data_IF_101060092984
#
_entry.id   IF_101060092984
#
_cell.length_a   1.000
_cell.length_b   1.000
_cell.length_c   1.000
_cell.angle_alpha   90.00
_cell.angle_beta   90.00
_cell.angle_gamma   90.00
#
_symmetry.space_group_name_H-M   'P 1'
#
loop_
_entity.id
_entity.type
_entity.pdbx_description
1 polymer ?
#
# COMPACT_ATOMS: atom_id res chain seq x y z
N UNK A 1 45.60 38.90 17.96
CA UNK A 1 45.48 37.53 17.22
C UNK A 1 43.77 37.07 17.15
N UNK A 2 43.81 36.61 18.43
CA UNK A 2 42.32 35.34 18.58
C UNK A 2 40.94 36.07 18.29
N UNK A 3 41.16 37.17 17.85
CA UNK A 3 39.95 38.02 17.70
C UNK A 3 39.42 38.11 16.32
N UNK A 4 40.39 38.35 15.67
CA UNK A 4 40.60 38.32 14.27
C UNK A 4 40.29 37.16 13.23
N UNK A 5 41.14 35.79 13.99
CA UNK A 5 40.31 34.36 13.74
C UNK A 5 39.33 34.40 13.72
N UNK A 6 38.85 34.70 14.77
CA UNK A 6 37.22 34.29 14.70
C UNK A 6 36.18 34.93 14.39
N UNK A 7 36.50 35.91 13.40
CA UNK A 7 35.69 36.87 13.00
C UNK A 7 35.42 36.01 11.52
N UNK A 8 36.94 35.83 10.90
CA UNK A 8 37.10 35.14 9.55
C UNK A 8 36.32 33.66 9.70
N UNK A 9 36.65 33.00 10.67
CA UNK A 9 36.05 31.34 10.97
C UNK A 9 34.27 31.91 10.96
N UNK A 10 33.53 33.05 11.23
CA UNK A 10 32.09 33.22 11.42
C UNK A 10 31.82 33.84 10.62
N UNK A 11 32.13 34.42 9.46
CA UNK A 11 32.04 34.70 8.29
C UNK A 11 32.19 33.67 7.10
N UNK A 12 33.10 32.67 6.91
CA UNK A 12 33.27 31.83 6.34
C UNK A 12 32.09 30.40 6.69
N UNK A 13 31.46 30.38 7.90
CA UNK A 13 30.61 30.04 8.19
C UNK A 13 29.04 29.82 7.66
N UNK A 14 29.10 31.28 7.11
CA UNK A 14 27.43 32.24 6.50
C UNK A 14 27.81 32.16 4.74
N UNK A 15 28.96 32.00 4.45
CA UNK A 15 29.29 31.57 3.38
C UNK A 15 29.23 30.09 2.61
N UNK A 16 29.45 29.17 3.47
CA UNK A 16 28.82 27.80 3.49
C UNK A 16 27.54 27.20 3.43
N UNK A 17 26.95 28.05 4.24
CA UNK A 17 25.44 28.24 4.26
C UNK A 17 24.26 28.42 3.26
N UNK A 18 25.17 29.12 2.10
CA UNK A 18 24.47 29.87 1.17
C UNK A 18 25.15 28.60 -0.20
N UNK A 19 26.27 28.42 -0.27
CA UNK A 19 26.32 27.38 -1.06
C UNK A 19 25.41 26.00 -1.41
N UNK A 20 24.38 25.41 0.13
CA UNK A 20 23.73 24.12 -0.05
C UNK A 20 22.56 24.46 -0.42
N UNK A 21 22.55 26.05 -1.02
CA UNK A 21 20.98 25.79 -1.40
C UNK A 21 21.08 25.35 -2.80
N UNK A 22 20.50 23.96 -3.35
CA UNK A 22 20.32 23.70 -4.62
C UNK A 22 19.55 24.76 -5.39
N UNK A 23 20.05 25.30 -6.35
CA UNK A 23 19.97 26.07 -7.56
C UNK A 23 18.36 26.00 -7.45
N UNK A 24 17.52 26.89 -7.23
CA UNK A 24 15.85 26.79 -7.34
C UNK A 24 15.58 26.51 -8.49
N UNK A 25 14.99 25.10 -9.16
CA UNK A 25 14.86 24.88 -10.48
C UNK A 25 13.65 25.46 -10.18
N UNK A 26 13.32 27.15 -11.28
CA UNK A 26 12.47 28.08 -11.37
C UNK A 26 11.67 27.33 -12.22
N UNK A 27 10.30 27.03 -12.12
CA UNK A 27 9.13 26.05 -13.06
C UNK A 27 9.00 26.81 -13.80
N UNK A 28 9.18 26.36 -14.91
CA UNK A 28 8.67 26.74 -16.10
C UNK A 28 7.16 26.67 -16.48
N UNK A 29 6.78 27.00 -17.60
CA UNK A 29 4.97 26.76 -17.64
C UNK A 29 4.95 25.63 -18.46
N UNK A 30 4.17 24.84 -18.59
CA UNK A 30 3.71 24.26 -19.94
C UNK A 30 3.01 25.00 -21.01
N UNK A 31 3.66 25.04 -22.13
CA UNK A 31 2.61 25.97 -23.33
C UNK A 31 2.10 25.16 -24.11
N UNK A 32 1.11 26.10 -25.02
CA UNK A 32 -0.08 25.61 -25.30
C UNK A 32 0.55 24.83 -26.60
N UNK A 33 1.80 24.73 -27.27
CA UNK A 33 2.12 23.87 -27.92
C UNK A 33 2.68 22.54 -28.00
N UNK A 34 3.15 22.67 -26.53
CA UNK A 34 3.73 21.55 -25.97
C UNK A 34 2.47 20.73 -25.34
N UNK A 35 1.08 21.14 -25.01
CA UNK A 35 0.12 20.70 -24.31
C UNK A 35 -0.26 19.97 -26.02
N UNK A 36 -0.34 20.77 -26.56
CA UNK A 36 -1.10 19.94 -28.17
C UNK A 36 -0.39 18.82 -28.53
N UNK A 37 0.61 18.97 -28.63
CA UNK A 37 2.47 18.33 -29.04
C UNK A 37 1.76 17.26 -28.21
N UNK A 38 2.06 17.10 -27.00
CA UNK A 38 1.88 16.13 -26.21
C UNK A 38 1.21 15.17 -25.82
N UNK A 39 -0.09 15.40 -26.83
CA UNK A 39 -1.54 15.21 -26.79
C UNK A 39 -1.11 13.84 -28.00
N UNK A 40 -0.36 13.78 -28.97
CA UNK A 40 0.11 12.95 -30.16
C UNK A 40 1.24 11.81 -29.77
N UNK A 41 1.67 11.93 -28.01
CA UNK A 41 2.51 10.57 -27.36
C UNK A 41 2.04 9.39 -27.77
N UNK A 42 2.85 8.11 -28.38
CA UNK A 42 2.42 7.17 -28.03
C UNK A 42 3.39 6.25 -27.69
N UNK A 43 2.84 5.89 -26.46
CA UNK A 43 3.67 4.71 -26.06
C UNK A 43 3.55 3.52 -26.07
N UNK A 44 4.68 2.62 -26.55
CA UNK A 44 4.88 1.51 -27.06
C UNK A 44 4.07 0.43 -26.45
N UNK A 45 4.81 0.33 -24.93
CA UNK A 45 4.35 -0.86 -24.22
C UNK A 45 3.98 -0.13 -22.84
N UNK A 46 3.02 0.24 -22.34
CA UNK A 46 2.78 0.36 -20.67
C UNK A 46 3.14 0.13 -19.82
N UNK A 47 3.48 -1.19 -19.72
CA UNK A 47 4.54 -2.18 -19.08
C UNK A 47 5.84 -1.96 -18.69
N UNK A 48 6.07 -1.92 -20.14
CA UNK A 48 7.88 -1.76 -20.20
C UNK A 48 8.24 -0.05 -20.13
N UNK A 49 7.90 0.80 -20.66
CA UNK A 49 8.38 1.85 -21.14
C UNK A 49 7.94 3.09 -19.79
N UNK A 50 8.91 2.78 -19.43
CA UNK A 50 9.05 3.69 -17.89
C UNK A 50 10.20 4.93 -18.04
N UNK A 51 10.37 5.04 -19.21
CA UNK A 51 11.17 6.04 -19.61
C UNK A 51 11.03 6.48 -21.25
N UNK A 52 10.44 7.41 -21.97
CA UNK A 52 10.46 7.61 -23.21
C UNK A 52 10.95 8.98 -23.87
N UNK A 53 11.73 8.99 -24.44
CA UNK A 53 12.37 10.33 -25.11
C UNK A 53 11.24 10.29 -26.57
N UNK A 54 11.31 11.58 -26.58
CA UNK A 54 10.67 12.34 -27.78
C UNK A 54 11.38 13.31 -28.70
N UNK A 55 11.68 13.63 -29.47
CA UNK A 55 12.09 14.56 -30.45
C UNK A 55 13.27 14.80 -30.36
N UNK A 56 13.79 14.33 -28.99
CA UNK A 56 15.45 14.60 -28.16
C UNK A 56 14.76 15.83 -27.54
N UNK A 57 14.02 16.73 -27.03
CA UNK A 57 13.29 17.53 -26.34
C UNK A 57 12.73 17.40 -25.25
N UNK A 58 11.89 16.37 -25.50
CA UNK A 58 10.89 16.10 -24.11
C UNK A 58 10.95 14.49 -23.58
N UNK A 59 11.09 14.29 -22.42
CA UNK A 59 11.32 12.84 -21.61
C UNK A 59 9.72 12.55 -21.29
N UNK A 60 8.98 11.19 -21.08
CA UNK A 60 8.06 11.06 -20.34
C UNK A 60 8.45 9.66 -19.54
N UNK A 61 8.47 10.00 -18.21
CA UNK A 61 9.41 9.40 -17.17
C UNK A 61 8.32 8.98 -16.58
N UNK A 62 8.03 7.83 -15.88
CA UNK A 62 6.95 7.14 -15.02
C UNK A 62 7.06 7.65 -13.97
N UNK A 63 6.04 8.71 -13.21
CA UNK A 63 5.63 9.02 -12.46
C UNK A 63 6.22 8.15 -10.78
N UNK A 64 7.38 8.74 -10.36
CA UNK A 64 8.16 8.04 -8.86
C UNK A 64 8.03 6.73 -9.30
N UNK A 65 8.06 5.99 -10.13
CA UNK A 65 8.39 4.83 -10.92
C UNK A 65 6.92 3.78 -10.54
N UNK A 66 6.03 4.47 -10.56
CA UNK A 66 4.94 3.72 -9.22
C UNK A 66 4.15 2.97 -10.69
N UNK A 67 3.89 1.80 -10.04
CA UNK A 67 2.34 0.70 -10.69
C UNK A 67 1.68 1.93 -11.31
N UNK A 68 1.15 1.31 -12.59
CA UNK A 68 -0.43 1.89 -12.80
C UNK A 68 -1.52 1.44 -11.45
N UNK A 69 -2.36 2.82 -11.29
CA UNK A 69 -3.89 2.70 -10.34
C UNK A 69 -4.81 1.77 -11.31
N UNK A 70 -5.47 0.57 -10.59
CA UNK A 70 -6.03 -0.28 -11.36
C UNK A 70 -7.46 0.43 -10.26
N UNK A 71 -8.58 1.35 -10.57
CA UNK A 71 -10.05 1.50 -10.00
C UNK A 71 -11.12 0.85 -10.77
N UNK A 72 -12.37 0.19 -10.05
CA UNK A 72 -13.33 0.37 -9.61
C UNK A 72 -14.23 0.99 -8.96
N UNK A 73 -15.02 1.42 -10.22
CA UNK A 73 -16.09 2.51 -9.33
C UNK A 73 -17.39 1.56 -8.81
N UNK A 74 -17.92 2.01 -8.83
CA UNK A 74 -19.72 1.72 -8.89
C UNK A 74 -20.42 1.04 -9.48
N UNK A 75 -20.03 1.60 -10.70
CA UNK A 75 -20.02 0.96 -12.10
C UNK A 75 -19.55 -0.66 -12.80
N UNK A 76 -18.87 -1.09 -11.27
CA UNK A 76 -18.16 -2.20 -11.73
C UNK A 76 -17.43 -2.61 -12.52
N UNK A 77 -16.84 -1.23 -14.02
CA UNK A 77 -15.62 -1.12 -14.85
C UNK A 77 -14.19 -1.09 -14.00
N UNK A 78 -13.84 -2.33 -14.22
CA UNK A 78 -12.28 -1.76 -13.82
C UNK A 78 -11.39 -1.35 -15.06
N UNK A 79 -10.66 0.09 -14.43
CA UNK A 79 -10.04 1.26 -15.09
C UNK A 79 -8.67 0.64 -15.02
N UNK A 80 -7.56 1.29 -16.13
CA UNK A 80 -6.03 1.36 -15.71
C UNK A 80 -5.80 2.72 -15.54
N UNK A 81 -4.76 3.17 -14.99
CA UNK A 81 -4.55 4.64 -15.24
C UNK A 81 -2.45 4.35 -14.88
N UNK A 82 -2.01 5.00 -15.88
CA UNK A 82 -0.05 5.16 -15.86
C UNK A 82 0.06 6.82 -15.72
N UNK A 83 0.60 7.58 -15.02
CA UNK A 83 1.31 8.85 -14.45
C UNK A 83 2.14 9.06 -14.80
N UNK A 84 2.76 9.71 -15.87
CA UNK A 84 3.97 10.10 -16.13
C UNK A 84 4.27 11.75 -16.17
N UNK A 85 5.74 12.47 -15.62
CA UNK A 85 5.64 13.37 -15.84
C UNK A 85 6.30 13.46 -17.24
N UNK A 86 5.56 14.57 -17.41
CA UNK A 86 6.03 15.52 -18.70
C UNK A 86 7.37 16.04 -18.58
N UNK A 87 8.69 15.75 -18.83
CA UNK A 87 10.39 16.43 -18.40
C UNK A 87 10.42 16.86 -19.81
N UNK A 88 10.84 18.80 -20.09
CA UNK A 88 11.66 19.30 -21.01
C UNK A 88 12.54 18.96 -20.53
N UNK A 89 13.46 18.12 -21.57
CA UNK A 89 14.90 18.62 -21.51
C UNK A 89 15.84 19.50 -21.31
N UNK A 90 15.47 20.66 -21.95
CA UNK A 90 16.06 21.91 -21.74
C UNK A 90 15.92 22.53 -19.91
N UNK A 91 16.44 22.32 -19.26
CA UNK A 91 16.56 22.58 -18.25
C UNK A 91 16.02 21.47 -16.62
N UNK A 92 15.89 19.96 -17.74
CA UNK A 92 15.50 19.54 -16.95
C UNK A 92 14.31 19.57 -15.87
N UNK A 93 13.19 20.30 -16.52
CA UNK A 93 12.12 20.43 -15.91
C UNK A 93 10.59 19.62 -16.41
N UNK A 94 10.06 19.56 -15.03
CA UNK A 94 9.26 19.01 -14.86
C UNK A 94 7.80 19.79 -15.58
N UNK A 95 6.51 19.62 -16.75
CA UNK A 95 6.02 20.99 -17.30
C UNK A 95 4.95 19.87 -17.29
N UNK A 96 4.42 19.09 -16.29
CA UNK A 96 3.12 18.84 -16.30
C UNK A 96 3.07 17.04 -16.17
N UNK A 97 1.83 16.75 -16.19
CA UNK A 97 1.66 14.99 -15.82
C UNK A 97 0.39 14.49 -16.90
N UNK A 98 1.47 13.68 -17.54
CA UNK A 98 0.45 12.49 -19.06
C UNK A 98 0.40 11.68 -17.71
N UNK A 99 -1.27 11.81 -18.28
CA UNK A 99 -2.42 10.44 -17.64
C UNK A 99 -2.55 9.38 -19.25
N UNK A 100 -2.36 8.49 -18.86
CA UNK A 100 -3.07 6.92 -19.85
C UNK A 100 -3.93 6.54 -19.30
N UNK A 101 -5.28 6.27 -19.54
CA UNK A 101 -6.22 6.36 -19.43
C UNK A 101 -6.71 4.83 -19.92
N UNK A 102 -6.45 3.59 -19.31
CA UNK A 102 -6.78 2.36 -20.41
C UNK A 102 -8.44 1.78 -19.71
N UNK A 103 -9.43 1.61 -20.49
CA UNK A 103 -10.66 1.39 -20.36
C UNK A 103 -10.93 -0.35 -20.00
N UNK A 104 -12.24 -0.87 -20.10
CA UNK A 104 -11.77 -2.39 -19.48
C UNK A 104 -11.94 -2.87 -21.90
N UNK A 105 -12.35 -2.40 -22.34
CA UNK A 105 -11.91 -2.60 -23.69
C UNK A 105 -10.77 -2.65 -24.15
N UNK A 106 -9.84 -2.11 -23.71
CA UNK A 106 -8.47 -1.64 -24.32
C UNK A 106 -8.24 -0.71 -24.84
N UNK A 107 -9.60 0.09 -24.57
CA UNK A 107 -9.25 2.09 -25.09
C UNK A 107 -8.67 2.84 -24.13
N UNK A 108 -7.87 3.51 -25.33
CA UNK A 108 -6.95 4.43 -24.32
C UNK A 108 -7.21 5.57 -24.43
N UNK A 109 -7.54 6.45 -23.52
CA UNK A 109 -7.63 7.89 -23.41
C UNK A 109 -6.17 9.14 -23.04
N UNK A 110 -5.87 9.98 -23.32
CA UNK A 110 -5.17 10.77 -22.89
C UNK A 110 -5.31 12.28 -21.84
N UNK A 111 -4.99 12.53 -21.14
CA UNK A 111 -5.06 13.73 -20.31
C UNK A 111 -4.00 13.91 -19.83
N UNK A 112 -3.25 15.46 -20.14
CA UNK A 112 -2.23 16.31 -19.66
C UNK A 112 -2.67 17.00 -18.51
N UNK A 113 -2.51 17.05 -17.02
CA UNK A 113 -2.62 17.98 -16.61
C UNK A 113 -1.73 18.84 -16.72
N UNK A 114 -1.74 20.19 -16.60
CA UNK A 114 -0.76 21.48 -16.60
C UNK A 114 -0.20 21.52 -15.12
N UNK A 115 1.20 21.67 -15.16
CA UNK A 115 1.80 22.57 -14.29
C UNK A 115 1.45 23.34 -13.25
N UNK A 116 0.93 23.70 -12.25
CA UNK A 116 1.09 24.86 -11.28
C UNK A 116 1.06 26.68 -12.04
N UNK A 117 2.00 26.37 -12.86
CA UNK A 117 2.89 27.61 -13.49
C UNK A 117 2.28 27.90 -14.88
N UNK A 118 1.46 27.16 -15.37
CA UNK A 118 0.38 27.04 -16.80
C UNK A 118 -0.07 28.45 -16.84
N UNK A 119 -0.48 29.25 -18.09
CA UNK A 119 -1.40 29.98 -18.74
C UNK A 119 -2.74 29.59 -18.15
N UNK A 120 -3.45 30.15 -18.00
CA UNK A 120 -4.67 29.93 -17.67
C UNK A 120 -5.59 29.12 -19.03
N UNK A 121 -5.22 29.62 -20.53
CA UNK A 121 -5.56 28.67 -21.87
C UNK A 121 -5.38 27.14 -21.19
N UNK A 122 -4.22 27.06 -21.01
CA UNK A 122 -4.07 25.69 -21.24
C UNK A 122 -4.75 24.95 -19.81
N UNK A 123 -4.85 25.18 -18.88
CA UNK A 123 -6.07 24.79 -17.90
C UNK A 123 -7.43 24.89 -18.65
N UNK A 124 -7.88 25.77 -18.98
CA UNK A 124 -9.20 25.64 -20.06
C UNK A 124 -9.17 24.33 -21.40
N UNK A 125 -8.14 24.29 -22.01
CA UNK A 125 -7.82 23.33 -22.29
C UNK A 125 -7.86 21.94 -22.18
N UNK A 126 -7.04 21.76 -20.92
CA UNK A 126 -7.23 20.14 -20.29
C UNK A 126 -8.35 20.22 -19.90
N UNK A 127 -9.19 21.31 -19.40
CA UNK A 127 -10.57 20.93 -18.54
C UNK A 127 -11.49 20.41 -19.75
N UNK A 128 -11.41 21.19 -20.84
CA UNK A 128 -12.22 20.84 -22.33
C UNK A 128 -11.77 19.64 -22.65
N UNK A 129 -10.54 18.79 -22.83
CA UNK A 129 -10.23 17.63 -22.58
C UNK A 129 -11.02 16.59 -22.15
N UNK A 130 -10.94 16.54 -20.92
CA UNK A 130 -11.33 15.84 -19.78
C UNK A 130 -12.88 15.69 -19.77
N UNK A 131 -13.44 16.85 -20.07
CA UNK A 131 -15.05 16.45 -20.07
C UNK A 131 -15.45 15.97 -21.48
N UNK A 132 -14.67 16.01 -22.69
CA UNK A 132 -14.92 15.33 -23.80
C UNK A 132 -14.63 14.06 -23.32
N UNK A 133 -13.91 13.31 -23.15
CA UNK A 133 -13.61 12.48 -22.84
C UNK A 133 -14.75 11.23 -21.54
N UNK A 134 -14.98 12.44 -20.77
CA UNK A 134 -16.38 12.14 -19.95
C UNK A 134 -17.49 12.05 -20.76
N UNK A 135 -17.81 12.65 -21.80
CA UNK A 135 -19.00 12.19 -22.53
C UNK A 135 -19.14 11.27 -23.09
N UNK A 136 -17.83 10.50 -23.63
CA UNK A 136 -17.49 9.19 -24.24
C UNK A 136 -17.42 8.65 -23.90
N UNK A 137 -16.63 8.38 -22.08
CA UNK A 137 -16.12 7.74 -21.34
C UNK A 137 -16.66 7.71 -19.85
N UNK A 138 -17.86 7.49 -19.04
CA UNK A 138 -18.93 7.44 -17.97
C UNK A 138 -17.78 7.52 -17.12
N UNK A 139 -17.79 8.52 -16.08
CA UNK A 139 -16.95 8.06 -14.61
C UNK A 139 -15.31 8.72 -15.27
N UNK A 140 -14.86 9.21 -16.03
CA UNK A 140 -13.59 9.43 -16.50
C UNK A 140 -13.38 10.27 -15.73
N UNK A 141 -14.25 11.44 -15.34
CA UNK A 141 -13.48 12.62 -14.77
C UNK A 141 -13.40 12.08 -12.46
N UNK A 142 -14.62 11.25 -12.80
CA UNK A 142 -14.38 11.18 -11.24
C UNK A 142 -13.19 10.07 -10.87
N UNK A 143 -13.11 9.40 -11.79
CA UNK A 143 -11.82 8.04 -11.90
C UNK A 143 -10.62 8.91 -12.08
N UNK A 144 -10.51 9.10 -12.62
CA UNK A 144 -9.25 10.54 -12.69
C UNK A 144 -9.17 11.88 -11.50
N UNK A 145 -10.26 11.86 -11.02
CA UNK A 145 -9.83 13.20 -9.87
C UNK A 145 -9.80 12.25 -8.64
N UNK A 146 -10.17 11.07 -8.66
CA UNK A 146 -9.69 10.20 -7.74
C UNK A 146 -8.47 9.89 -7.44
N UNK A 147 -7.33 9.53 -8.69
CA UNK A 147 -6.00 9.68 -8.44
C UNK A 147 -5.23 10.46 -8.33
N UNK A 148 -5.81 11.69 -8.97
CA UNK A 148 -4.85 12.79 -8.53
C UNK A 148 -4.82 13.57 -7.54
N UNK A 149 -6.35 13.16 -6.77
CA UNK A 149 -6.27 13.33 -4.91
C UNK A 149 -5.25 12.55 -4.44
N UNK A 150 -5.42 10.99 -4.84
CA UNK A 150 -4.33 10.08 -3.75
C UNK A 150 -3.33 10.84 -3.88
N UNK A 151 -2.57 11.23 -5.19
CA UNK A 151 -1.43 11.59 -5.35
C UNK A 151 -0.86 12.93 -4.88
N UNK A 152 -1.67 13.80 -4.56
CA UNK A 152 -1.90 14.97 -4.14
C UNK A 152 -1.62 14.58 -2.87
N UNK A 153 -2.51 14.11 -2.15
CA UNK A 153 -2.10 13.28 -0.91
C UNK A 153 -1.08 12.49 -0.42
N UNK A 154 -0.22 12.18 -1.11
CA UNK A 154 0.67 11.76 -1.59
C UNK A 154 2.23 12.48 -0.96
N UNK A 155 2.02 13.37 -1.80
CA UNK A 155 2.62 14.85 -2.31
C UNK A 155 2.59 15.16 -0.43
N UNK A 156 1.44 15.58 -0.11
CA UNK A 156 1.50 16.61 1.50
C UNK A 156 2.21 15.17 2.15
N UNK A 157 1.56 14.01 2.03
CA UNK A 157 2.67 12.80 3.05
C UNK A 157 3.95 12.86 2.70
N UNK A 158 4.43 13.11 1.53
CA UNK A 158 6.05 13.16 1.68
C UNK A 158 6.82 14.19 1.82
N UNK A 159 6.05 15.55 2.09
CA UNK A 159 6.77 17.38 2.50
C UNK A 159 6.38 16.85 3.80
N UNK A 160 5.60 16.24 4.45
CA UNK A 160 5.26 16.40 5.71
C UNK A 160 6.29 15.14 6.75
N UNK A 161 6.46 13.93 5.96
CA UNK A 161 7.67 13.36 6.33
C UNK A 161 8.93 13.12 5.78
N UNK A 162 9.29 14.75 5.40
CA UNK A 162 10.99 15.03 5.34
C UNK A 162 11.10 14.23 3.78
N UNK A 163 10.30 14.18 3.30
CA UNK A 163 10.51 13.29 1.62
C UNK A 163 10.87 11.78 1.76
N UNK A 164 10.61 11.18 3.12
CA UNK A 164 10.35 9.59 3.07
C UNK A 164 9.43 8.84 1.79
N UNK A 165 9.84 8.06 1.14
CA UNK A 165 8.75 7.44 0.60
C UNK A 165 7.72 6.32 1.38
N UNK A 166 6.70 6.44 1.16
CA UNK A 166 6.27 5.08 1.31
C UNK A 166 6.47 3.82 0.90
N UNK A 167 6.78 2.83 1.10
CA UNK A 167 7.82 2.15 0.26
C UNK A 167 6.39 1.51 -0.84
N UNK A 168 7.14 0.81 -1.95
CA UNK A 168 5.88 0.49 -2.56
C UNK A 168 5.18 -0.52 -2.39
N UNK A 169 3.59 -0.33 -2.38
CA UNK A 169 2.47 -1.54 -3.67
C UNK A 169 1.54 -0.27 -3.34
N UNK A 170 0.57 -0.36 -4.36
CA UNK A 170 -0.80 0.24 -4.42
C UNK A 170 -1.40 -1.58 -4.65
N UNK A 171 -1.03 -1.84 -3.21
CA UNK A 171 -2.19 -3.37 -2.09
C UNK A 171 -3.54 -2.61 -2.86
N UNK A 172 -4.07 -2.89 -2.92
CA UNK A 172 -5.54 -3.01 -2.72
C UNK A 172 -6.17 -3.17 -1.78
N UNK A 173 -6.83 -2.41 -1.19
CA UNK A 173 -7.70 -2.03 -0.36
C UNK A 173 -9.02 -2.82 -0.54
N UNK A 174 -9.23 -3.55 -0.98
CA UNK A 174 -10.50 -4.33 -0.50
C UNK A 174 -11.05 -4.08 0.53
N UNK A 175 -12.33 -4.01 0.62
CA UNK A 175 -13.38 -4.57 1.67
C UNK A 175 -13.50 -6.09 2.09
N UNK A 176 -12.77 -6.41 1.49
CA UNK A 176 -12.63 -7.95 1.58
C UNK A 176 -12.07 -7.98 3.00
N UNK A 177 -12.12 -9.07 3.84
CA UNK A 177 -11.53 -9.20 5.26
C UNK A 177 -11.29 -10.91 5.12
N UNK A 178 -9.82 -10.76 4.52
CA UNK A 178 -9.85 -11.97 3.92
C UNK A 178 -7.91 -12.19 4.61
N UNK A 179 -7.75 -13.57 4.23
CA UNK A 179 -6.24 -14.11 4.38
C UNK A 179 -5.82 -14.79 3.26
N UNK A 180 -4.41 -14.98 3.25
CA UNK A 180 -3.53 -15.63 2.20
C UNK A 180 -3.87 -17.18 2.25
N UNK A 181 -3.67 -17.93 1.08
CA UNK A 181 -3.53 -19.10 0.84
C UNK A 181 -3.10 -20.52 1.49
N UNK A 182 -1.90 -19.65 1.83
CA UNK A 182 -0.90 -20.76 2.65
C UNK A 182 -1.26 -20.71 4.57
N UNK A 183 -1.81 -19.90 4.93
CA UNK A 183 -2.01 -19.73 6.24
C UNK A 183 -2.54 -21.03 6.87
N UNK A 184 -2.34 -21.77 8.04
CA UNK A 184 -2.69 -22.64 8.48
C UNK A 184 -3.52 -22.54 9.50
N UNK A 185 -4.60 -23.20 8.81
CA UNK A 185 -5.75 -23.20 9.83
C UNK A 185 -5.67 -24.75 11.31
N UNK A 186 -6.34 -24.22 12.87
CA UNK A 186 -5.96 -25.39 13.52
C UNK A 186 -7.19 -25.70 13.69
N UNK A 187 -7.10 -27.03 13.10
CA UNK A 187 -8.05 -28.47 13.39
C UNK A 187 -8.76 -28.80 14.61
N UNK A 188 -9.66 -29.08 14.66
CA UNK A 188 -10.32 -29.94 16.03
C UNK A 188 -9.59 -31.09 16.45
N UNK A 189 -8.66 -31.91 15.71
CA UNK A 189 -7.17 -33.24 16.05
C UNK A 189 -6.20 -32.22 16.54
N UNK A 190 -6.03 -30.93 16.68
CA UNK A 190 -4.59 -30.41 17.06
C UNK A 190 -3.63 -30.36 15.69
N UNK A 191 -4.22 -30.69 14.59
CA UNK A 191 -3.71 -30.52 13.43
C UNK A 191 -3.40 -29.46 12.95
N UNK A 192 -2.83 -29.52 11.74
CA UNK A 192 -2.70 -28.01 10.69
C UNK A 192 -3.22 -28.50 9.59
N UNK A 193 -4.00 -27.37 8.71
CA UNK A 193 -4.53 -27.50 7.41
C UNK A 193 -4.42 -26.30 6.55
N UNK A 194 -3.50 -26.28 5.42
CA UNK A 194 -3.55 -24.95 4.47
C UNK A 194 -4.98 -24.75 4.27
N UNK A 195 -5.18 -23.30 4.22
CA UNK A 195 -6.69 -22.55 4.43
C UNK A 195 -7.19 -22.55 2.98
N UNK A 196 -6.54 -22.50 1.67
CA UNK A 196 -7.49 -22.96 0.32
C UNK A 196 -6.94 -24.30 0.72
N UNK A 197 -7.06 -25.48 1.34
CA UNK A 197 -7.73 -26.62 0.88
C UNK A 197 -8.75 -26.84 2.48
N UNK A 198 -9.47 -26.08 2.92
CA UNK A 198 -10.79 -26.18 4.13
C UNK A 198 -11.32 -26.40 3.04
N UNK A 199 -12.41 -27.07 3.30
CA UNK A 199 -13.66 -27.54 2.95
C UNK A 199 -14.99 -27.36 3.64
N UNK A 200 -16.38 -27.25 3.20
CA UNK A 200 -17.20 -27.33 4.14
C UNK A 200 -17.54 -28.63 4.69
N UNK A 201 -17.65 -28.87 5.93
CA UNK A 201 -17.72 -29.77 6.64
C UNK A 201 -16.61 -30.02 7.82
N UNK A 202 -15.20 -29.34 7.68
CA UNK A 202 -13.70 -29.51 8.60
C UNK A 202 -14.89 -29.03 9.35
N UNK A 203 -13.99 -29.51 11.11
CA UNK A 203 -13.66 -29.00 11.90
C UNK A 203 -12.55 -28.70 12.54
N UNK A 204 -12.65 -26.82 12.90
CA UNK A 204 -11.41 -26.31 13.40
C UNK A 204 -11.82 -25.63 14.88
N UNK A 205 -10.52 -25.25 15.49
CA UNK A 205 -11.13 -24.61 16.93
C UNK A 205 -11.15 -22.98 17.14
N UNK A 206 -11.89 -22.98 17.36
CA UNK A 206 -12.37 -21.27 17.62
C UNK A 206 -11.68 -21.47 19.22
N UNK A 207 -12.06 -19.86 19.71
CA UNK A 207 -11.15 -19.79 21.31
C UNK A 207 -12.31 -18.31 21.74
N UNK A 208 -13.26 -18.93 22.96
CA UNK A 208 -13.91 -17.52 23.58
C UNK A 208 -13.18 -16.41 23.90
N UNK A 209 -12.96 -15.39 23.57
CA UNK A 209 -11.92 -14.04 23.78
C UNK A 209 -12.17 -13.92 25.30
N UNK A 210 -13.02 -14.00 25.62
CA UNK A 210 -13.21 -13.68 27.31
C UNK A 210 -12.98 -14.79 27.96
N UNK A 211 -13.05 -16.00 28.05
CA UNK A 211 -12.83 -17.33 28.65
C UNK A 211 -11.33 -17.93 28.48
N UNK A 212 -11.06 -17.82 27.14
CA UNK A 212 -9.82 -18.42 26.45
C UNK A 212 -9.86 -19.69 26.55
N UNK A 213 -11.22 -20.42 26.44
CA UNK A 213 -11.56 -21.14 25.98
C UNK A 213 -12.05 -21.85 24.80
N UNK A 214 -10.76 -23.03 23.99
CA UNK A 214 -11.03 -23.35 23.24
C UNK A 214 -12.46 -24.30 22.99
N UNK A 215 -12.75 -24.40 21.73
CA UNK A 215 -14.04 -25.24 21.22
C UNK A 215 -14.24 -25.64 20.13
N UNK A 216 -14.82 -26.57 19.41
CA UNK A 216 -14.96 -27.07 18.07
C UNK A 216 -15.94 -26.42 17.12
N UNK A 217 -15.58 -25.65 16.06
CA UNK A 217 -16.68 -25.11 15.07
C UNK A 217 -16.62 -25.55 13.79
N UNK A 218 -17.76 -26.38 13.13
CA UNK A 218 -17.83 -26.46 12.02
C UNK A 218 -18.01 -25.75 10.70
N UNK A 219 -16.75 -26.03 9.54
CA UNK A 219 -17.14 -24.80 8.41
C UNK A 219 -18.01 -25.15 7.61
N UNK A 220 -18.93 -24.18 7.74
CA UNK A 220 -19.94 -24.04 6.43
C UNK A 220 -19.62 -23.74 5.34
N UNK A 221 -18.81 -22.74 4.79
CA UNK A 221 -18.13 -22.43 3.42
C UNK A 221 -16.90 -21.89 3.65
N UNK A 222 -16.04 -21.53 3.05
CA UNK A 222 -14.59 -20.89 2.55
C UNK A 222 -14.92 -19.91 1.12
N UNK A 223 -15.39 -18.77 1.81
CA UNK A 223 -15.13 -17.66 0.66
C UNK A 223 -14.09 -17.61 0.53
N UNK A 224 -13.93 -17.27 -1.24
CA UNK A 224 -12.87 -17.43 -1.97
C UNK A 224 -12.82 -16.29 -3.22
N UNK A 225 -11.84 -15.22 -2.46
CA UNK A 225 -11.86 -14.04 -4.13
C UNK A 225 -10.95 -14.00 -4.96
N UNK A 226 -10.98 -13.88 -6.14
CA UNK A 226 -10.71 -13.78 -7.27
C UNK A 226 -9.29 -13.54 -7.43
N UNK A 227 -8.12 -13.71 -8.05
CA UNK A 227 -6.84 -13.58 -7.87
C UNK A 227 -6.43 -12.09 -8.32
N UNK A 228 -5.92 -11.10 -7.16
CA UNK A 228 -5.37 -10.33 -7.16
C UNK A 228 -4.46 -9.96 -6.20
N UNK A 229 -3.39 -8.46 -6.42
CA UNK A 229 -2.60 -7.86 -5.76
C UNK A 229 -3.21 -7.23 -4.48
N UNK A 230 -3.60 -8.13 -3.69
CA UNK A 230 -4.16 -8.07 -2.14
C UNK A 230 -2.85 -7.28 -1.57
N UNK A 231 -3.40 -6.30 -0.69
CA UNK A 231 -2.53 -5.92 0.72
C UNK A 231 -2.63 -6.83 1.70
N UNK A 232 -1.38 -7.29 1.98
CA UNK A 232 -1.30 -7.67 3.43
C UNK A 232 -0.34 -7.30 4.57
N UNK A 233 -0.76 -6.70 5.70
CA UNK A 233 -0.25 -7.07 6.75
C UNK A 233 0.36 -8.30 7.36
N UNK A 234 1.76 -8.14 7.40
CA UNK A 234 2.06 -9.10 8.17
C UNK A 234 2.71 -8.74 9.72
N UNK A 235 2.33 -9.65 10.42
CA UNK A 235 2.88 -9.48 11.92
C UNK A 235 3.86 -10.90 12.24
N UNK A 236 5.17 -10.59 12.75
CA UNK A 236 5.98 -10.67 13.83
C UNK A 236 5.79 -11.14 15.46
N UNK A 237 4.79 -11.90 16.01
CA UNK A 237 4.32 -12.13 17.21
C UNK A 237 5.79 -12.77 17.97
N UNK A 238 5.62 -12.34 19.35
CA UNK A 238 7.08 -13.25 20.11
C UNK A 238 6.24 -13.01 21.96
N UNK A 239 6.73 -14.29 22.19
CA UNK A 239 7.13 -14.48 23.78
C UNK A 239 7.97 -14.59 24.07
N UNK A 240 8.60 -14.50 25.22
CA UNK A 240 9.69 -14.74 25.67
C UNK A 240 9.24 -15.41 27.24
N UNK A 241 9.99 -15.85 27.32
CA UNK A 241 10.16 -16.88 29.03
C UNK A 241 12.13 -17.01 29.26
N UNK A 242 11.95 -16.10 30.55
CA UNK A 242 13.08 -15.86 30.86
C UNK A 242 13.14 -16.32 32.19
N UNK A 243 14.53 -17.58 32.04
CA UNK A 243 14.47 -18.43 33.44
C UNK A 243 16.10 -17.66 33.99
N UNK A 244 16.10 -17.10 35.10
CA UNK A 244 17.36 -17.13 35.80
C UNK A 244 17.97 -18.23 36.02
N UNK A 245 18.90 -18.62 35.61
CA UNK A 245 20.01 -19.40 36.33
C UNK A 245 21.22 -19.21 36.77
N UNK A 246 22.32 -19.83 37.77
CA UNK A 246 23.35 -19.61 38.25
C UNK A 246 24.49 -18.92 37.09
N UNK A 247 24.41 -19.47 35.84
CA UNK A 247 25.22 -19.28 34.11
C UNK A 247 24.82 -18.07 34.18
N UNK A 248 23.68 -17.49 34.10
CA UNK A 248 23.34 -15.97 33.46
C UNK A 248 21.48 -16.49 33.46
N UNK A 249 21.08 -15.28 32.21
CA UNK A 249 19.65 -15.49 31.86
C UNK A 249 19.75 -16.40 30.79
N UNK A 250 18.77 -17.29 30.49
CA UNK A 250 18.24 -18.07 29.28
C UNK A 250 16.68 -17.43 28.80
N UNK A 251 16.86 -16.94 27.70
CA UNK A 251 15.63 -16.73 26.84
C UNK A 251 15.08 -17.47 25.94
N UNK A 252 13.95 -18.13 26.14
CA UNK A 252 13.58 -18.66 24.86
C UNK A 252 12.35 -17.57 24.68
N UNK A 253 12.27 -17.25 23.09
CA UNK A 253 11.43 -16.82 22.04
C UNK A 253 10.34 -17.94 21.66
N UNK A 254 9.62 -17.79 21.54
CA UNK A 254 8.41 -18.30 20.98
C UNK A 254 7.50 -17.63 19.62
N UNK A 255 7.79 -17.56 18.85
CA UNK A 255 7.39 -16.63 17.44
C UNK A 255 6.11 -17.53 16.53
N UNK A 256 5.54 -16.40 16.51
CA UNK A 256 4.11 -16.55 15.48
C UNK A 256 4.23 -15.21 14.62
N UNK A 257 3.74 -15.91 13.21
CA UNK A 257 3.81 -14.88 12.17
C UNK A 257 2.63 -15.37 11.29
N UNK A 258 1.59 -14.15 11.37
CA UNK A 258 0.18 -14.24 10.88
C UNK A 258 0.22 -13.03 8.97
N UNK A 259 -0.60 -13.21 8.21
CA UNK A 259 -0.29 -12.33 7.40
C UNK A 259 -1.91 -12.06 6.94
N UNK A 260 -2.35 -11.24 6.96
CA UNK A 260 -4.19 -11.09 6.48
C UNK A 260 -4.10 -9.37 5.89
N UNK A 261 -5.40 -9.25 5.18
CA UNK A 261 -5.72 -8.49 4.85
C UNK A 261 -5.62 -7.04 6.01
N UNK A 262 -5.34 -5.69 5.77
CA UNK A 262 -5.22 -4.86 6.60
C UNK A 262 -6.62 -4.53 7.34
N UNK A 263 -7.67 -4.21 6.76
CA UNK A 263 -9.17 -4.52 7.52
C UNK A 263 -9.42 -5.64 8.14
N UNK A 264 -8.55 -6.69 8.41
CA UNK A 264 -9.17 -7.95 9.20
C UNK A 264 -9.50 -7.58 10.77
N UNK A 265 -10.42 -8.11 10.85
CA UNK A 265 -9.94 -7.57 12.39
C UNK A 265 -9.86 -8.39 13.49
N UNK A 266 -9.34 -8.15 14.49
CA UNK A 266 -7.95 -8.77 15.51
C UNK A 266 -8.77 -8.48 16.73
N UNK A 267 -8.21 -9.21 17.42
CA UNK A 267 -8.76 -8.71 19.48
C UNK A 267 -7.22 -8.75 19.73
N UNK A 268 -7.10 -7.67 20.61
CA UNK A 268 -5.61 -6.75 21.28
C UNK A 268 -6.01 -6.57 22.68
N UNK A 269 -5.41 -7.02 23.00
CA UNK A 269 -5.49 -6.50 25.06
C UNK A 269 -6.25 -5.26 25.16
N UNK A 270 -5.86 -4.16 23.72
CA UNK A 270 -6.53 -2.74 23.87
C UNK A 270 -8.00 -2.82 22.89
N UNK A 271 -8.37 -3.85 22.95
CA UNK A 271 -9.87 -4.03 22.14
C UNK A 271 -9.79 -4.35 20.22
N UNK A 272 -10.84 -4.09 20.03
CA UNK A 272 -10.78 -4.67 18.16
C UNK A 272 -9.89 -3.50 17.50
N UNK A 273 -9.44 -3.65 16.70
CA UNK A 273 -8.62 -3.16 16.33
C UNK A 273 -8.36 -4.09 14.51
N UNK A 274 -8.09 -3.21 13.74
CA UNK A 274 -7.91 -3.46 12.27
C UNK A 274 -6.45 -4.40 12.11
N UNK A 275 -6.21 -5.64 11.48
CA UNK A 275 -4.52 -6.20 11.45
C UNK A 275 -3.82 -4.81 10.98
N UNK A 276 -3.85 -3.66 10.12
CA UNK A 276 -2.92 -2.75 9.48
C UNK A 276 -3.18 -1.72 10.87
N UNK A 277 -4.08 -2.02 11.77
CA UNK A 277 -4.15 -0.51 12.67
C UNK A 277 -3.04 -1.01 14.04
N UNK A 278 -2.64 -2.08 14.18
CA UNK A 278 -2.06 -2.81 14.79
C UNK A 278 -0.40 -2.88 15.02
N UNK A 279 0.18 -1.98 16.01
CA UNK A 279 1.59 -1.39 16.23
C UNK A 279 2.23 -2.30 17.18
N UNK A 280 3.48 -2.01 17.04
CA UNK A 280 4.64 -2.55 18.18
C UNK A 280 4.54 -2.41 19.36
N UNK A 281 4.54 -3.71 20.03
CA UNK A 281 4.35 -3.73 21.45
C UNK A 281 3.16 -3.68 22.03
N UNK A 282 2.06 -4.04 20.77
CA UNK A 282 0.46 -4.17 21.10
C UNK A 282 0.02 -6.48 21.53
N UNK A 283 -0.36 -6.39 21.69
CA UNK A 283 -0.67 -7.94 22.36
C UNK A 283 -1.80 -8.56 21.42
N UNK A 284 -1.96 -9.77 21.01
CA UNK A 284 -2.66 -10.43 21.10
C UNK A 284 -2.53 -12.23 21.33
N UNK A 285 -3.75 -13.00 21.65
CA UNK A 285 -3.80 -13.77 22.13
C UNK A 285 -3.04 -15.34 20.89
N UNK A 286 -2.31 -16.25 20.81
CA UNK A 286 -1.51 -16.85 20.38
C UNK A 286 -1.76 -18.13 21.45
N UNK A 287 -1.61 -19.74 20.69
CA UNK A 287 -1.55 -20.64 20.42
C UNK A 287 0.12 -21.21 20.94
N UNK A 288 0.55 -20.92 22.70
CA UNK A 288 1.91 -21.29 22.85
C UNK A 288 1.96 -23.11 22.88
N UNK A 289 2.54 -23.45 21.28
CA UNK A 289 2.78 -24.89 21.14
C UNK A 289 3.95 -25.55 22.26
N UNK A 290 4.88 -24.79 23.02
CA UNK A 290 5.71 -25.20 24.46
C UNK A 290 4.69 -25.74 25.57
N UNK A 291 3.72 -24.91 25.15
CA UNK A 291 2.66 -24.95 27.02
C UNK A 291 1.29 -25.29 26.87
N UNK A 292 0.86 -25.50 25.44
CA UNK A 292 -0.51 -26.22 25.19
C UNK A 292 -1.31 -24.67 25.69
N UNK A 293 -1.07 -24.11 25.92
CA UNK A 293 -1.81 -22.74 26.68
C UNK A 293 -1.88 -21.49 25.36
N UNK A 294 -3.63 -20.93 25.36
CA UNK A 294 -3.37 -19.55 25.17
C UNK A 294 -2.64 -18.56 25.85
N UNK A 295 -1.55 -17.92 25.13
CA UNK A 295 -1.14 -16.86 25.96
C UNK A 295 -0.42 -15.19 25.24
N UNK A 296 -0.56 -13.94 25.67
CA UNK A 296 -0.26 -13.00 24.92
C UNK A 296 0.79 -12.82 24.09
N UNK A 297 0.74 -13.03 23.01
CA UNK A 297 2.24 -12.36 22.27
C UNK A 297 2.08 -10.99 22.21
N UNK A 298 3.37 -10.31 22.08
CA UNK A 298 4.06 -9.03 21.82
C UNK A 298 4.42 -9.20 20.17
N UNK A 299 3.52 -8.01 19.53
CA UNK A 299 3.98 -7.86 18.42
C UNK A 299 5.33 -6.83 18.08
N UNK A 300 6.21 -7.82 17.63
CA UNK A 300 7.74 -7.22 17.36
C UNK A 300 7.73 -6.56 16.20
N UNK A 301 7.17 -6.53 15.10
CA UNK A 301 7.60 -6.42 13.94
C UNK A 301 6.00 -6.32 13.11
N UNK A 302 5.29 -5.38 12.37
CA UNK A 302 4.78 -5.12 11.49
C UNK A 302 5.17 -5.10 9.55
N UNK A 303 4.68 -5.65 8.65
CA UNK A 303 5.04 -4.80 7.60
C UNK A 303 3.90 -5.09 6.80
N UNK A 304 3.88 -3.75 5.63
CA UNK A 304 2.94 -4.18 4.82
C UNK A 304 3.38 -3.69 3.64
N UNK A 305 2.82 -4.79 2.49
CA UNK A 305 2.95 -4.84 1.43
C UNK A 305 2.16 -5.62 0.26
N UNK A 306 1.89 -5.99 -0.94
CA UNK A 306 1.31 -6.45 -1.35
C UNK A 306 2.09 -7.85 -1.48
N UNK A 307 0.60 -8.29 -1.62
CA UNK A 307 1.02 -10.12 -1.65
C UNK A 307 1.35 -10.73 -2.90
N UNK A 308 1.40 -9.89 -3.89
CA UNK A 308 1.31 -10.49 -5.34
C UNK A 308 0.01 -11.00 -5.84
N UNK A 309 0.00 -11.63 -7.08
CA UNK A 309 -1.68 -12.06 -7.60
C UNK A 309 -1.62 -13.12 -6.85
N UNK A 310 -2.53 -12.97 -5.98
CA UNK A 310 -2.75 -14.40 -4.90
C UNK A 310 -4.36 -14.73 -5.01
N UNK A 311 -5.11 -15.21 -4.71
CA UNK A 311 -6.30 -15.63 -3.78
C UNK A 311 -6.48 -15.29 -2.74
N UNK A 312 -7.29 -15.03 -2.12
CA UNK A 312 -7.45 -14.41 -0.98
C UNK A 312 -8.81 -15.34 0.14
N UNK A 313 -8.63 -15.52 1.27
CA UNK A 313 -9.55 -17.10 1.33
C UNK A 313 -10.27 -16.41 2.73
N UNK A 314 -11.52 -16.52 3.25
CA UNK A 314 -12.34 -16.58 4.45
C UNK A 314 -13.19 -17.40 4.82
N UNK A 315 -13.33 -17.67 6.36
CA UNK A 315 -14.13 -19.17 6.47
C UNK A 315 -15.15 -18.59 7.41
N UNK A 316 -16.34 -18.84 6.94
CA UNK A 316 -17.36 -19.26 7.74
C UNK A 316 -17.73 -20.15 8.24
N UNK A 317 -17.72 -20.42 9.62
CA UNK A 317 -18.04 -21.46 10.71
C UNK A 317 -19.88 -21.21 11.28
N UNK A 318 -20.02 -22.07 11.78
CA UNK A 318 -21.56 -22.69 12.37
C UNK A 318 -21.91 -21.52 13.51
N UNK A 319 -20.46 -21.64 14.02
CA UNK A 319 -20.16 -20.95 15.85
C UNK A 319 -19.06 -20.23 16.11
N UNK A 320 -19.12 -19.67 17.03
CA UNK A 320 -17.65 -19.03 17.32
C UNK A 320 -17.81 -17.53 17.04
N UNK A 321 -16.68 -16.36 17.41
CA UNK A 321 -16.57 -15.76 17.44
C UNK A 321 -14.89 -15.31 17.01
N UNK A 322 -14.16 -16.65 16.54
CA UNK A 322 -12.71 -15.99 16.53
C UNK A 322 -12.30 -17.48 15.81
N UNK A 323 -11.35 -17.56 15.11
CA UNK A 323 -10.74 -18.60 14.63
C UNK A 323 -8.63 -19.05 14.93
N UNK A 324 -8.39 -20.16 14.81
CA UNK A 324 -7.05 -19.94 15.18
C UNK A 324 -6.00 -20.37 14.01
N UNK A 325 -5.24 -19.35 13.10
CA UNK A 325 -4.57 -19.30 12.51
C UNK A 325 -3.07 -19.22 12.47
N UNK A 326 -2.34 -19.77 11.96
CA UNK A 326 -0.78 -20.43 12.16
C UNK A 326 -0.61 -19.82 14.14
N UNK A 327 -1.52 -20.70 14.65
CA UNK A 327 -1.48 -20.63 16.40
C UNK A 327 -1.57 -18.98 16.73
N UNK A 328 -2.31 -17.86 16.10
CA UNK A 328 -2.51 -16.71 16.45
C UNK A 328 -4.12 -16.30 16.37
N UNK A 329 -4.98 -16.41 17.34
CA UNK A 329 -6.22 -15.87 17.51
C UNK A 329 -6.84 -14.84 16.63
N UNK A 330 -7.86 -15.25 15.58
CA UNK A 330 -8.31 -13.80 14.78
C UNK A 330 -9.70 -13.79 15.01
N UNK A 331 -10.04 -12.45 14.62
CA UNK A 331 -11.79 -12.83 14.58
C UNK A 331 -12.62 -13.51 13.20
N UNK A 332 -13.35 -13.99 13.65
CA UNK A 332 -14.50 -14.24 12.24
C UNK A 332 -15.16 -12.81 12.01
N UNK A 333 -15.60 -12.83 10.72
CA UNK A 333 -16.08 -11.72 9.78
C UNK A 333 -17.79 -12.10 10.31
#
# INVERSE_FOLDING_TARGET
MRKLTLTILLTGSIYLSRAQTTAAVNPRPLTMDEYNKAQTFTIADLDKDTYVKFENAYVLDRYENRKPYFITGSDGLKKRVDIYKLIAKDGMQEIGLMVFYTNEKGKLYKALVPDFTADGKVWEKYFLDIDNINKVETNFILKLSYVLSKELSFQQYKVLNGGKDMKEESATYGNDICFPGDEMVTMANGGKKMLSTIKSGDEVITIDPVTNKSSVVRVKELTTHEAKNYALTRLVLVAADVKNTRAGQLVNLNTKILQATPNHPMLTKQGNLKMGEITAGQEVLCLNEQTGKYEAFTVLQKTENGGGIQKVYNIVADGGSTLLMNGVMVMQK
#
